data_IF_976986204729
#
_entry.id   IF_976986204729
#
_cell.length_a   1.000
_cell.length_b   1.000
_cell.length_c   1.000
_cell.angle_alpha   90.00
_cell.angle_beta   90.00
_cell.angle_gamma   90.00
#
_symmetry.space_group_name_H-M   'P 1'
#
loop_
_entity.id
_entity.type
_entity.pdbx_description
1 polymer ?
#
# COMPACT_ATOMS: atom_id res chain seq x y z
N UNK A 1 17.56 -15.54 -19.21
CA UNK A 1 16.43 -15.09 -19.35
C UNK A 1 16.04 -14.89 -17.90
N UNK A 2 16.51 -12.87 -17.14
CA UNK A 2 16.53 -12.76 -16.31
C UNK A 2 14.90 -12.49 -15.99
N UNK A 3 14.53 -13.75 -14.89
CA UNK A 3 12.97 -14.00 -14.52
C UNK A 3 12.85 -12.72 -12.84
N UNK A 4 12.45 -11.75 -13.74
CA UNK A 4 12.18 -10.47 -12.64
C UNK A 4 11.34 -11.21 -11.22
N UNK A 5 11.21 -10.91 -10.39
CA UNK A 5 10.79 -11.81 -9.29
C UNK A 5 9.34 -11.04 -9.48
N UNK A 6 8.22 -12.10 -9.62
CA UNK A 6 6.84 -11.63 -9.38
C UNK A 6 6.40 -10.64 -7.88
N UNK A 7 6.06 -9.55 -8.10
CA UNK A 7 5.63 -8.82 -7.22
C UNK A 7 4.05 -9.12 -7.14
N UNK A 8 3.73 -8.41 -6.14
CA UNK A 8 2.40 -8.72 -5.51
C UNK A 8 1.92 -6.94 -4.72
N UNK A 9 0.93 -6.08 -5.21
CA UNK A 9 0.70 -5.30 -4.23
C UNK A 9 -0.97 -4.88 -4.00
N UNK A 10 -0.96 -4.25 -3.17
CA UNK A 10 -2.64 -3.77 -2.67
C UNK A 10 -2.79 -2.11 -2.40
N UNK A 11 -3.78 -1.25 -2.40
CA UNK A 11 -3.78 -0.23 -1.53
C UNK A 11 -5.12 -0.21 -0.58
N UNK A 12 -5.32 0.01 0.01
CA UNK A 12 -5.95 0.51 1.37
C UNK A 12 -5.88 1.74 1.49
N UNK A 13 -6.94 2.31 1.64
CA UNK A 13 -7.74 3.45 2.05
C UNK A 13 -8.71 3.61 3.60
N UNK A 14 -8.04 4.68 4.09
CA UNK A 14 -8.88 4.73 5.43
C UNK A 14 -9.22 5.96 5.60
N UNK A 15 -10.11 6.65 6.57
CA UNK A 15 -10.37 7.79 6.59
C UNK A 15 -9.17 8.30 7.24
N UNK A 16 -8.48 8.15 8.07
CA UNK A 16 -6.90 8.61 8.29
C UNK A 16 -6.10 7.69 9.06
N UNK A 17 -5.12 8.41 9.10
CA UNK A 17 -3.58 7.57 9.51
C UNK A 17 -2.88 8.31 11.09
N UNK A 18 -3.85 8.68 11.57
CA UNK A 18 -3.43 9.74 12.89
C UNK A 18 -2.68 8.76 14.00
N UNK A 19 -3.17 7.58 14.40
CA UNK A 19 -2.95 7.07 15.62
C UNK A 19 -1.17 6.76 15.23
N UNK A 20 -0.16 6.58 16.03
CA UNK A 20 1.41 6.29 15.91
C UNK A 20 1.28 4.98 16.52
N UNK A 21 -0.02 4.77 17.40
CA UNK A 21 -0.17 3.57 18.05
C UNK A 21 -0.28 2.02 16.96
N UNK A 22 -1.60 2.86 16.23
CA UNK A 22 -1.87 1.41 15.03
C UNK A 22 -0.64 1.36 13.61
N UNK A 23 0.05 2.39 13.69
CA UNK A 23 1.35 2.73 12.67
C UNK A 23 1.86 2.00 12.81
N UNK A 24 2.37 2.12 13.99
CA UNK A 24 3.35 0.93 15.02
C UNK A 24 3.30 -0.86 14.41
N UNK A 25 1.73 -0.57 14.80
CA UNK A 25 1.52 -2.54 14.51
C UNK A 25 1.18 -2.52 13.02
N UNK A 26 0.50 -1.82 12.44
CA UNK A 26 0.90 -1.80 10.50
C UNK A 26 2.30 -2.28 10.23
N UNK A 27 3.36 -1.40 11.01
CA UNK A 27 4.92 -1.66 10.52
C UNK A 27 5.16 -2.70 10.80
N UNK A 28 5.01 -3.70 12.16
CA UNK A 28 5.69 -4.57 12.58
C UNK A 28 4.36 -5.90 12.11
N UNK A 29 3.32 -5.86 11.58
CA UNK A 29 2.85 -6.77 10.39
C UNK A 29 3.57 -6.96 9.70
N UNK A 30 3.80 -6.25 8.91
CA UNK A 30 4.72 -5.47 7.61
C UNK A 30 5.80 -6.47 7.56
N UNK A 31 6.67 -6.23 8.23
CA UNK A 31 7.78 -7.11 8.92
C UNK A 31 7.78 -8.61 9.12
N UNK A 32 6.78 -8.69 9.56
CA UNK A 32 6.55 -10.12 10.22
C UNK A 32 6.01 -11.40 9.15
N UNK A 33 5.06 -10.18 7.87
CA UNK A 33 4.29 -11.27 6.85
C UNK A 33 5.31 -10.90 5.72
N UNK A 34 6.46 -10.61 5.38
CA UNK A 34 7.44 -10.47 4.51
C UNK A 34 6.91 -9.06 3.26
N UNK A 35 6.33 -8.56 3.84
CA UNK A 35 6.04 -7.26 2.92
C UNK A 35 7.27 -6.35 2.96
N UNK A 36 7.61 -6.19 1.67
CA UNK A 36 9.29 -6.18 0.91
C UNK A 36 9.29 -4.19 1.17
N UNK A 37 8.03 -3.67 1.28
CA UNK A 37 7.90 -2.37 0.86
C UNK A 37 6.38 -1.83 1.65
N UNK A 38 6.41 -0.82 2.61
CA UNK A 38 4.97 -0.20 3.05
C UNK A 38 5.10 1.10 2.60
N UNK A 39 4.25 1.46 2.16
CA UNK A 39 4.48 3.79 2.14
C UNK A 39 3.32 4.18 2.83
N UNK A 40 3.19 4.74 3.26
CA UNK A 40 1.56 5.31 4.33
C UNK A 40 1.65 6.36 4.00
N UNK A 41 0.47 7.09 3.41
CA UNK A 41 0.29 8.61 3.71
C UNK A 41 -0.59 8.40 5.19
N UNK A 42 0.09 9.31 6.22
CA UNK A 42 -0.80 10.23 7.28
C UNK A 42 -0.65 11.21 7.15
N UNK A 43 -1.22 12.06 8.70
CA UNK A 43 -1.29 13.30 8.65
C UNK A 43 -2.86 13.75 8.47
N UNK A 44 -3.43 12.90 7.45
CA UNK A 44 -4.63 13.69 6.86
C UNK A 44 -5.62 13.06 6.28
N UNK A 45 -6.85 13.43 5.70
CA UNK A 45 -8.19 12.14 4.87
C UNK A 45 -7.50 12.67 3.64
N UNK A 46 -7.87 11.55 2.57
CA UNK A 46 -7.87 10.30 2.94
C UNK A 46 -6.17 9.21 3.38
N UNK A 47 -6.30 8.67 4.59
CA UNK A 47 -5.60 7.65 5.31
C UNK A 47 -5.01 6.39 4.06
N UNK A 48 -4.08 6.62 3.42
CA UNK A 48 -3.29 5.54 2.24
C UNK A 48 -2.11 4.58 2.57
N UNK A 49 -2.11 3.55 2.78
CA UNK A 49 -1.37 2.57 2.92
C UNK A 49 -1.17 1.66 1.33
N UNK A 50 0.33 2.14 0.71
CA UNK A 50 0.38 1.03 -0.02
C UNK A 50 1.30 0.16 0.45
N UNK A 51 1.32 -1.41 0.05
CA UNK A 51 2.57 -2.61 0.07
C UNK A 51 2.40 -3.61 -1.05
N UNK A 52 4.26 -3.49 -1.27
CA UNK A 52 4.44 -4.58 -1.78
C UNK A 52 5.01 -5.86 -1.20
N UNK A 53 4.96 -7.15 -1.87
CA UNK A 53 6.22 -7.76 -1.63
C UNK A 53 5.75 -8.95 -2.66
N UNK A 54 7.18 -9.97 -2.27
CA UNK A 54 6.89 -11.33 -3.18
C UNK A 54 6.25 -12.31 -2.98
N UNK A 55 4.94 -12.30 -1.99
CA UNK A 55 4.32 -13.18 -1.95
C UNK A 55 2.98 -12.76 -1.31
N UNK A 56 2.12 -13.04 -2.05
CA UNK A 56 0.65 -12.88 -2.35
C UNK A 56 -0.12 -13.27 -0.98
N UNK A 57 0.25 -14.39 -0.21
CA UNK A 57 -0.45 -14.66 0.76
C UNK A 57 -0.26 -13.99 1.71
N UNK A 58 1.42 -13.60 2.31
CA UNK A 58 1.63 -12.75 3.33
C UNK A 58 0.74 -11.50 3.26
N UNK A 59 1.02 -11.07 1.74
CA UNK A 59 0.24 -9.49 1.60
C UNK A 59 -1.33 -9.39 1.94
N UNK A 60 -1.93 -10.76 1.39
CA UNK A 60 -3.09 -11.20 2.07
C UNK A 60 -3.15 -11.20 3.59
N UNK A 61 -2.40 -11.52 4.34
CA UNK A 61 -2.90 -11.74 5.59
C UNK A 61 -2.82 -10.39 6.34
N UNK A 62 -1.45 -9.65 5.98
CA UNK A 62 -1.30 -8.35 6.09
C UNK A 62 -2.37 -7.06 5.76
N UNK A 63 -3.22 -7.00 5.05
CA UNK A 63 -4.40 -6.55 4.83
C UNK A 63 -5.64 -7.24 5.62
N UNK A 64 -5.52 -8.15 6.30
CA UNK A 64 -6.33 -8.88 7.20
C UNK A 64 -5.96 -7.92 8.50
N UNK A 65 -4.53 -7.86 8.92
CA UNK A 65 -4.01 -7.53 10.49
C UNK A 65 -4.55 -6.16 9.96
N UNK A 66 -4.01 -5.06 9.11
CA UNK A 66 -4.55 -3.72 8.97
C UNK A 66 -6.00 -3.33 9.70
N UNK A 67 -6.70 -4.33 8.70
CA UNK A 67 -8.64 -4.38 8.72
C UNK A 67 -8.78 -4.69 9.91
N UNK A 68 -7.93 -5.64 10.91
CA UNK A 68 -8.07 -5.78 12.52
C UNK A 68 -8.45 -4.83 12.98
N UNK A 69 -6.97 -3.76 12.86
CA UNK A 69 -7.37 -2.36 13.37
C UNK A 69 -8.27 -1.50 13.34
N UNK A 70 -9.19 -1.57 13.04
CA UNK A 70 -10.35 -0.98 12.96
C UNK A 70 -9.97 0.21 12.57
N UNK A 71 -9.86 0.87 11.25
CA UNK A 71 -9.44 2.37 11.04
C UNK A 71 -10.61 2.61 10.72
N UNK A 72 -11.28 3.81 10.67
CA UNK A 72 -12.84 4.04 9.99
C UNK A 72 -12.70 4.06 8.72
N UNK A 73 -13.84 3.91 8.11
CA UNK A 73 -14.03 3.70 6.51
C UNK A 73 -12.85 2.80 5.81
N UNK A 74 -12.13 1.90 6.86
CA UNK A 74 -11.13 1.12 5.89
C UNK A 74 -11.82 0.50 4.52
N UNK A 75 -10.95 0.53 3.59
CA UNK A 75 -11.16 0.13 2.07
C UNK A 75 -10.29 -0.46 1.54
N UNK A 76 -10.03 -1.62 1.07
CA UNK A 76 -8.89 -2.11 0.32
C UNK A 76 -9.54 -2.08 -1.18
N UNK A 77 -8.51 -0.98 -1.75
CA UNK A 77 -9.81 -0.46 -2.86
C UNK A 77 -8.62 -0.96 -4.05
N UNK A 78 -7.41 -1.97 -4.14
CA UNK A 78 -6.96 -2.54 -4.82
C UNK A 78 -6.29 -3.91 -3.98
N UNK A 79 -7.14 -5.20 -4.27
CA UNK A 79 -6.88 -6.48 -3.30
C UNK A 79 -5.50 -6.62 -3.53
N UNK A 80 -4.71 -7.76 -2.80
CA UNK A 80 -3.67 -8.14 -3.16
C UNK A 80 -2.92 -8.88 -4.64
N UNK A 81 -2.79 -8.54 -5.05
CA UNK A 81 -2.28 -8.67 -7.08
C UNK A 81 -1.05 -8.44 -7.80
N UNK A 82 -0.78 -9.53 -8.64
CA UNK A 82 0.55 -9.27 -9.23
C UNK A 82 0.55 -8.41 -9.99
N UNK A 83 1.55 -7.75 -9.60
CA UNK A 83 1.94 -6.30 -10.42
C UNK A 83 3.04 -6.27 -11.34
N UNK A 84 2.78 -5.73 -12.55
CA UNK A 84 3.91 -6.03 -14.26
C UNK A 84 4.69 -5.00 -14.09
N UNK A 85 5.56 -5.29 -14.25
CA UNK A 85 6.58 -3.96 -14.66
C UNK A 85 6.78 -3.01 -13.68
N UNK A 86 6.90 -3.57 -11.99
CA UNK A 86 7.03 -2.68 -11.12
C UNK A 86 8.58 -2.94 -10.44
N UNK A 87 8.86 -1.74 -10.45
CA UNK A 87 10.74 -2.38 -9.51
C UNK A 87 10.61 -2.66 -8.62
N UNK A 88 10.97 -3.23 -7.90
CA UNK A 88 10.90 -3.92 -6.42
C UNK A 88 11.72 -2.66 -5.44
N UNK A 89 10.55 -2.68 -4.65
CA UNK A 89 11.28 -1.65 -3.69
C UNK A 89 11.21 -2.41 -1.77
N UNK A 90 12.34 -1.77 -1.06
CA UNK A 90 12.40 -2.98 -0.11
C UNK A 90 12.23 -1.23 1.33
N UNK A 91 11.50 -1.73 2.86
CA UNK A 91 11.36 -0.56 3.67
C UNK A 91 10.25 -0.46 3.74
N UNK A 92 10.31 1.39 4.76
CA UNK A 92 9.13 1.36 5.11
C UNK A 92 9.35 3.14 4.88
N UNK A 93 8.44 3.75 4.08
CA UNK A 93 7.84 5.15 4.01
C UNK A 93 7.08 5.88 4.12
N UNK A 94 7.09 6.87 4.63
CA UNK A 94 5.42 8.15 5.32
C UNK A 94 5.50 9.60 4.80
N UNK A 95 4.58 9.48 3.72
CA UNK A 95 4.59 11.24 4.08
C UNK A 95 3.24 11.31 4.03
N UNK A 96 2.90 12.92 4.08
CA UNK A 96 1.43 13.29 4.51
C UNK A 96 0.98 13.98 3.05
N UNK A 97 1.75 13.85 1.86
CA UNK A 97 1.00 14.39 0.75
C UNK A 97 0.89 13.60 -0.21
N UNK A 98 -0.87 13.27 -0.81
CA UNK A 98 -1.61 12.64 -1.47
C UNK A 98 -0.84 12.95 -3.16
N UNK A 99 -0.49 14.12 -3.10
CA UNK A 99 0.39 14.61 -4.42
C UNK A 99 1.89 13.63 -4.78
N UNK A 100 2.38 14.07 -3.68
CA UNK A 100 3.59 13.04 -3.16
C UNK A 100 3.74 11.28 -3.49
N UNK A 101 2.11 10.90 -3.00
CA UNK A 101 2.04 9.34 -2.91
C UNK A 101 1.85 9.39 -4.64
N UNK A 102 0.72 9.49 -5.29
CA UNK A 102 0.86 9.76 -6.74
C UNK A 102 2.12 9.65 -7.18
N UNK A 103 2.98 10.59 -7.38
CA UNK A 103 4.40 10.61 -8.30
C UNK A 103 4.87 9.76 -7.45
N UNK A 104 5.05 9.19 -6.44
CA UNK A 104 5.97 7.72 -6.60
C UNK A 104 5.58 6.57 -7.01
N UNK A 105 4.02 6.34 -7.18
CA UNK A 105 3.42 5.52 -7.56
C UNK A 105 3.37 5.38 -9.52
N UNK A 106 3.56 6.53 -9.74
CA UNK A 106 3.83 6.82 -11.39
C UNK A 106 5.27 6.62 -11.52
N UNK A 107 6.15 6.65 -10.83
CA UNK A 107 7.88 6.60 -11.11
C UNK A 107 7.79 4.81 -10.92
N UNK A 108 6.66 4.00 -10.56
CA UNK A 108 6.92 2.62 -10.53
C UNK A 108 6.27 2.26 -11.34
N UNK A 109 5.97 2.76 -12.25
CA UNK A 109 4.87 2.79 -13.23
C UNK A 109 3.43 2.23 -12.73
N UNK A 110 2.91 2.19 -11.88
CA UNK A 110 1.88 2.36 -11.24
C UNK A 110 0.91 3.62 -11.50
N UNK A 111 0.96 4.04 -12.26
CA UNK A 111 0.33 5.48 -12.19
C UNK A 111 -0.89 5.53 -12.72
N UNK A 112 -1.15 4.50 -13.89
CA UNK A 112 -2.82 4.05 -14.26
C UNK A 112 -3.57 3.50 -13.07
N UNK A 113 -3.04 2.50 -12.38
CA UNK A 113 -3.61 1.58 -11.24
C UNK A 113 -3.58 2.57 -10.33
N UNK A 114 -3.25 3.61 -9.73
CA UNK A 114 -2.95 4.32 -8.72
C UNK A 114 -4.38 5.04 -9.00
N UNK A 115 -4.73 6.03 -10.29
CA UNK A 115 -5.53 6.95 -10.79
C UNK A 115 -6.65 6.05 -10.75
N UNK A 116 -6.95 4.80 -11.04
CA UNK A 116 -8.32 4.01 -11.15
C UNK A 116 -8.58 3.72 -8.91
N UNK A 117 -7.84 3.37 -8.92
CA UNK A 117 -8.01 2.90 -7.30
C UNK A 117 -8.36 3.88 -6.25
N UNK A 118 -7.69 5.30 -6.77
CA UNK A 118 -8.34 6.55 -6.18
C UNK A 118 -9.61 6.95 -6.61
N UNK A 119 -9.72 6.64 -7.63
CA UNK A 119 -11.37 7.24 -8.79
C UNK A 119 -10.68 8.37 -9.20
N UNK A 120 -9.59 9.06 -9.61
CA UNK A 120 -8.68 9.74 -10.40
C UNK A 120 -9.29 9.59 -12.16
N UNK A 121 -9.43 8.49 -12.56
CA UNK A 121 -10.12 7.98 -13.84
C UNK A 121 -11.24 8.08 -13.81
N UNK A 122 -12.12 9.21 -14.62
CA UNK A 122 -13.55 9.47 -14.72
C UNK A 122 -14.26 9.08 -14.23
N UNK A 123 -14.90 10.15 -13.98
CA UNK A 123 -16.81 10.94 -15.07
C UNK A 123 -15.64 10.84 -16.28
#
# INVERSE_FOLDING_TARGET
MSRTPSLFNCLIRTHHITSRKKLSRVRRAAQQLNVDWLYVRSGGSPGIMFAEGRDEAGLTEWVSTVQALRYKDFKCVAKPAKAEGVRGKTGFDETESVREFGRVMGEKGLGGWWKKAMGYEGE
#
